data_IF_571578332615
#
_entry.id   IF_571578332615
#
_cell.length_a   1.000
_cell.length_b   1.000
_cell.length_c   1.000
_cell.angle_alpha   90.00
_cell.angle_beta   90.00
_cell.angle_gamma   90.00
#
_symmetry.space_group_name_H-M   'P 1'
#
loop_
_entity.id
_entity.type
_entity.pdbx_description
1 polymer ?
#
# COMPACT_ATOMS: atom_id res chain seq x y z
N UNK A 1 -0.32 -11.72 21.60
CA UNK A 1 0.01 -10.44 20.42
C UNK A 1 0.65 -11.26 19.28
N UNK A 2 1.39 -12.43 19.86
CA UNK A 2 2.27 -13.11 18.58
C UNK A 2 1.30 -13.81 17.43
N UNK A 3 0.08 -14.27 17.96
CA UNK A 3 -1.02 -14.96 17.36
C UNK A 3 -1.98 -14.07 16.61
N UNK A 4 -1.98 -12.45 16.57
CA UNK A 4 -3.17 -11.76 15.86
C UNK A 4 -2.25 -11.52 14.97
N UNK A 5 -0.71 -11.15 14.65
CA UNK A 5 -0.15 -10.71 13.44
C UNK A 5 -0.15 -11.74 12.78
N UNK A 6 0.14 -13.03 13.31
CA UNK A 6 0.23 -14.38 12.13
C UNK A 6 -1.26 -14.53 11.16
N UNK A 7 -2.07 -14.01 11.95
CA UNK A 7 -3.62 -14.38 11.90
C UNK A 7 -3.98 -13.30 10.48
N UNK A 8 -3.79 -12.15 10.73
CA UNK A 8 -3.57 -10.94 9.62
C UNK A 8 -2.75 -10.97 8.74
N UNK A 9 -0.97 -11.68 8.88
CA UNK A 9 -0.17 -12.09 7.52
C UNK A 9 -1.18 -13.51 7.01
N UNK A 10 -1.48 -14.38 7.86
CA UNK A 10 -2.68 -15.37 6.92
C UNK A 10 -3.57 -14.81 6.25
N UNK A 11 -4.21 -14.49 6.35
CA UNK A 11 -5.83 -13.48 6.07
C UNK A 11 -5.17 -12.85 5.06
N UNK A 12 -4.30 -11.66 5.12
CA UNK A 12 -3.33 -11.03 3.98
C UNK A 12 -2.95 -12.20 2.51
N UNK A 13 -2.51 -13.49 3.11
CA UNK A 13 -1.40 -14.52 2.49
C UNK A 13 -3.15 -15.14 1.56
N UNK A 14 -3.94 -15.10 2.38
CA UNK A 14 -5.12 -15.90 1.87
C UNK A 14 -6.40 -15.14 1.20
N UNK A 15 -6.14 -13.50 0.94
CA UNK A 15 -7.16 -12.91 0.26
C UNK A 15 -5.79 -12.74 -0.92
N UNK A 16 -4.98 -12.86 -1.13
CA UNK A 16 -3.99 -13.12 -2.29
C UNK A 16 -4.44 -14.78 -3.02
N UNK A 17 -4.45 -15.74 -2.51
CA UNK A 17 -4.66 -17.14 -2.71
C UNK A 17 -6.06 -17.43 -3.13
N UNK A 18 -7.30 -16.66 -2.75
CA UNK A 18 -8.73 -17.13 -2.87
C UNK A 18 -8.77 -16.71 -4.22
N UNK A 19 -8.20 -15.65 -4.88
CA UNK A 19 -9.00 -14.85 -6.11
C UNK A 19 -8.04 -15.55 -7.34
N UNK A 20 -7.00 -16.22 -6.53
CA UNK A 20 -6.36 -17.27 -7.50
C UNK A 20 -7.36 -18.22 -8.55
N UNK A 21 -8.55 -18.24 -7.60
CA UNK A 21 -9.33 -19.52 -8.38
C UNK A 21 -10.58 -19.04 -9.08
N UNK A 22 -11.01 -17.77 -8.90
CA UNK A 22 -12.09 -17.36 -9.26
C UNK A 22 -11.97 -16.76 -10.69
N UNK A 23 -10.69 -16.97 -11.04
CA UNK A 23 -10.36 -15.77 -12.60
C UNK A 23 -10.24 -16.61 -13.83
N UNK A 24 -10.78 -17.21 -14.64
CA UNK A 24 -10.28 -17.70 -15.63
C UNK A 24 -9.98 -17.13 -16.66
N UNK A 25 -8.48 -16.32 -16.40
CA UNK A 25 -7.75 -15.60 -17.71
C UNK A 25 -6.75 -15.58 -17.27
N UNK A 26 -5.54 -16.39 -17.87
CA UNK A 26 -4.11 -16.22 -18.05
C UNK A 26 -3.78 -16.58 -17.00
N UNK A 27 -3.06 -17.26 -15.98
CA UNK A 27 -1.92 -16.92 -14.65
C UNK A 27 -1.09 -16.05 -15.38
N UNK A 28 -0.16 -15.55 -15.00
CA UNK A 28 1.04 -14.88 -15.51
C UNK A 28 1.93 -14.70 -14.27
N UNK A 29 3.07 -15.37 -14.28
CA UNK A 29 4.29 -15.13 -13.71
C UNK A 29 5.42 -14.77 -14.35
N UNK A 30 6.29 -13.94 -13.17
CA UNK A 30 7.16 -13.19 -13.19
C UNK A 30 8.97 -13.98 -13.66
N UNK A 31 9.42 -13.79 -15.06
CA UNK A 31 10.55 -14.99 -14.57
C UNK A 31 11.62 -14.64 -13.73
N UNK A 32 11.97 -13.55 -13.29
CA UNK A 32 13.04 -13.17 -12.62
C UNK A 32 12.35 -12.52 -11.34
N UNK A 33 13.05 -13.17 -10.13
CA UNK A 33 12.72 -12.07 -8.94
C UNK A 33 12.61 -10.62 -8.74
N UNK A 34 13.51 -9.96 -9.55
CA UNK A 34 14.18 -8.91 -9.90
C UNK A 34 13.19 -8.09 -11.06
N UNK A 35 12.77 -8.57 -11.40
CA UNK A 35 11.86 -8.22 -12.84
C UNK A 35 10.45 -7.51 -12.20
N UNK A 36 9.64 -6.98 -12.75
CA UNK A 36 8.61 -5.67 -12.13
C UNK A 36 8.89 -4.95 -10.87
N UNK A 37 10.01 -4.65 -10.33
CA UNK A 37 10.19 -4.27 -9.33
C UNK A 37 10.30 -2.72 -9.83
N UNK A 38 9.74 -1.72 -9.08
CA UNK A 38 9.52 -0.15 -9.29
C UNK A 38 9.73 0.56 -7.53
N UNK A 39 10.22 1.48 -8.04
CA UNK A 39 10.44 3.24 -7.30
C UNK A 39 9.72 3.95 -7.75
N UNK A 40 9.31 4.72 -6.88
CA UNK A 40 8.68 5.74 -7.44
C UNK A 40 8.92 7.35 -6.39
N UNK A 41 8.87 8.31 -6.87
CA UNK A 41 9.09 9.77 -5.65
C UNK A 41 8.20 10.35 -6.33
N UNK A 42 7.81 11.33 -5.30
CA UNK A 42 6.26 11.95 -5.46
C UNK A 42 6.18 13.22 -4.20
N UNK A 43 6.08 14.20 -4.79
CA UNK A 43 5.44 15.29 -4.50
C UNK A 43 4.08 15.55 -3.90
N UNK A 44 3.78 16.16 -2.90
CA UNK A 44 1.69 16.74 -2.73
C UNK A 44 1.93 17.69 -1.71
N UNK A 45 0.49 17.61 -1.57
CA UNK A 45 -0.26 18.30 -0.02
C UNK A 45 -0.72 16.98 0.83
N UNK A 46 -1.00 17.28 1.61
CA UNK A 46 -1.64 16.88 2.76
C UNK A 46 -2.72 17.61 3.78
N UNK A 47 -3.65 16.99 4.64
CA UNK A 47 -4.90 17.16 5.04
C UNK A 47 -5.28 16.85 6.26
N UNK A 48 -4.92 17.22 7.53
CA UNK A 48 -5.55 16.42 8.44
C UNK A 48 -7.59 17.30 8.66
N UNK A 49 -8.14 15.73 8.73
CA UNK A 49 -9.34 16.46 9.36
C UNK A 49 -9.67 15.66 10.72
N UNK A 50 -10.04 17.24 11.60
CA UNK A 50 -10.60 16.56 13.24
C UNK A 50 -11.28 17.55 13.27
N UNK A 51 -12.48 18.11 13.00
CA UNK A 51 -13.85 18.68 13.33
C UNK A 51 -13.70 19.82 11.99
N UNK A 52 -13.12 19.53 10.84
CA UNK A 52 -12.69 20.73 9.69
C UNK A 52 -12.09 19.77 8.73
N UNK A 53 -11.70 20.11 7.77
CA UNK A 53 -10.42 20.10 6.67
C UNK A 53 -9.23 21.59 7.12
N UNK A 54 -8.55 20.73 7.83
CA UNK A 54 -7.35 21.74 8.63
C UNK A 54 -6.26 22.08 7.50
N UNK A 55 -5.14 22.96 7.85
CA UNK A 55 -4.58 23.48 6.85
C UNK A 55 -3.62 22.57 6.09
N UNK A 56 -3.68 23.37 4.62
CA UNK A 56 -2.69 22.14 3.68
C UNK A 56 -1.50 22.57 3.99
N UNK A 57 -0.76 20.84 3.87
CA UNK A 57 1.16 21.15 4.18
C UNK A 57 1.62 20.08 3.36
N UNK A 58 2.80 20.64 2.97
CA UNK A 58 3.56 20.15 2.01
C UNK A 58 3.63 17.97 2.15
N UNK A 59 3.79 17.57 1.10
CA UNK A 59 4.04 15.90 1.69
C UNK A 59 4.83 15.45 0.64
N UNK A 60 5.65 14.70 0.66
CA UNK A 60 6.88 14.36 0.23
C UNK A 60 6.81 12.46 0.40
N UNK A 61 7.12 11.85 -0.79
CA UNK A 61 6.76 10.36 -0.49
C UNK A 61 7.95 9.31 -1.13
N UNK A 62 8.49 8.55 -1.03
CA UNK A 62 9.45 7.15 -1.45
C UNK A 62 8.86 6.62 -1.90
N UNK A 63 8.55 5.64 -2.60
CA UNK A 63 8.34 4.25 -2.46
C UNK A 63 8.86 3.51 -3.58
N UNK A 64 9.12 2.08 -3.09
CA UNK A 64 9.26 1.04 -3.39
C UNK A 64 8.71 -0.39 -4.00
N UNK A 65 8.24 -1.15 -5.03
CA UNK A 65 7.48 -1.97 -4.89
C UNK A 65 7.88 -3.21 -6.07
N UNK A 66 6.68 -3.94 -6.00
CA UNK A 66 7.28 -5.54 -6.89
C UNK A 66 4.95 -5.59 -7.41
N UNK A 67 5.15 -5.51 -8.44
CA UNK A 67 3.96 -6.01 -9.30
C UNK A 67 4.42 -7.74 -9.57
N UNK A 68 3.42 -8.26 -8.80
CA UNK A 68 3.44 -9.32 -8.58
C UNK A 68 2.97 -10.00 -10.51
N UNK A 69 1.57 -9.64 -10.40
CA UNK A 69 1.05 -10.26 -11.75
C UNK A 69 0.69 -8.66 -12.33
N UNK A 70 0.16 -8.54 -13.77
CA UNK A 70 -0.13 -7.27 -14.57
C UNK A 70 -1.08 -6.66 -13.67
N UNK A 71 -2.39 -7.43 -12.85
CA UNK A 71 -2.97 -6.91 -11.85
C UNK A 71 -2.70 -6.55 -10.56
N UNK A 72 -2.44 -7.30 -10.19
CA UNK A 72 -1.56 -7.59 -8.13
C UNK A 72 -0.16 -6.92 -8.17
N UNK A 73 -0.02 -6.37 -7.22
CA UNK A 73 1.29 -5.71 -6.80
C UNK A 73 1.25 -5.50 -5.15
N UNK A 74 2.61 -5.09 -4.21
CA UNK A 74 2.76 -4.69 -3.34
C UNK A 74 3.64 -3.50 -3.68
N UNK A 75 3.62 -2.96 -2.62
CA UNK A 75 4.46 -1.91 -2.15
C UNK A 75 4.70 -1.34 -0.79
N UNK A 76 5.90 -0.93 -0.72
CA UNK A 76 6.52 -0.07 0.68
C UNK A 76 6.74 1.52 0.44
N UNK A 77 6.15 2.10 1.03
CA UNK A 77 6.04 3.94 0.62
C UNK A 77 7.02 4.90 2.52
N UNK A 78 7.67 5.10 1.86
CA UNK A 78 8.21 6.52 3.22
C UNK A 78 7.81 7.35 2.80
N UNK A 79 6.85 8.38 4.05
CA UNK A 79 6.83 9.60 3.27
C UNK A 79 7.16 10.25 4.56
N UNK A 80 7.49 11.63 4.27
CA UNK A 80 7.75 12.64 4.91
C UNK A 80 6.86 14.26 4.75
N UNK A 81 6.19 14.61 6.12
CA UNK A 81 5.36 15.40 6.06
C UNK A 81 5.89 16.44 7.07
N UNK A 82 6.39 17.44 7.11
CA UNK A 82 6.46 18.79 7.69
C UNK A 82 5.57 19.85 7.77
N UNK A 83 4.26 19.97 9.17
CA UNK A 83 3.47 20.93 9.09
C UNK A 83 4.20 21.73 10.15
N UNK A 84 3.77 22.95 9.16
CA UNK A 84 4.04 24.84 10.24
C UNK A 84 2.08 24.49 10.84
N UNK A 85 2.34 24.34 11.91
CA UNK A 85 1.35 24.91 12.93
C UNK A 85 1.36 26.41 13.27
N UNK A 86 1.51 27.30 12.40
CA UNK A 86 1.04 28.64 13.11
C UNK A 86 -0.15 28.71 13.13
N UNK A 87 -0.38 28.98 14.47
CA UNK A 87 -1.50 29.50 15.35
C UNK A 87 -1.25 31.09 15.36
N UNK A 88 -2.56 32.27 15.34
CA UNK A 88 -2.18 33.03 15.97
C UNK A 88 -1.24 33.70 16.77
N UNK A 89 -0.61 34.68 16.80
CA UNK A 89 0.43 35.18 17.23
C UNK A 89 0.86 35.30 19.19
N UNK A 90 0.20 34.55 19.57
CA UNK A 90 0.42 34.39 21.47
C UNK A 90 0.84 32.75 21.57
N UNK A 91 0.84 31.60 19.93
CA UNK A 91 0.78 30.28 20.63
C UNK A 91 2.40 30.04 19.88
N UNK A 92 3.09 29.67 20.45
CA UNK A 92 4.55 29.10 19.99
C UNK A 92 4.42 28.43 19.11
N UNK A 93 5.45 28.56 18.20
CA UNK A 93 5.49 27.88 16.66
C UNK A 93 6.12 26.58 16.81
N UNK A 94 5.46 25.40 17.52
CA UNK A 94 5.94 24.14 17.19
C UNK A 94 5.82 23.74 15.74
N UNK A 95 6.89 23.55 15.15
CA UNK A 95 7.05 23.10 13.98
C UNK A 95 7.05 21.60 14.18
N UNK A 96 5.92 20.71 13.57
CA UNK A 96 5.99 19.34 14.10
C UNK A 96 6.42 18.66 12.64
N UNK A 97 7.65 17.81 12.75
CA UNK A 97 8.28 16.79 11.96
C UNK A 97 7.39 15.53 12.10
N UNK A 98 6.82 15.00 11.01
CA UNK A 98 6.72 13.71 11.56
C UNK A 98 7.00 12.70 9.74
N UNK A 99 7.53 11.60 10.38
CA UNK A 99 7.81 10.42 9.10
C UNK A 99 6.68 9.21 9.10
N UNK A 100 5.92 8.83 8.21
CA UNK A 100 4.96 8.03 7.80
C UNK A 100 5.75 6.75 7.43
N UNK A 101 5.23 5.24 7.33
CA UNK A 101 5.30 4.18 5.98
C UNK A 101 4.30 4.03 6.34
N UNK A 102 4.28 2.94 5.02
CA UNK A 102 2.48 2.67 4.61
C UNK A 102 3.44 1.10 3.59
N UNK A 103 2.46 0.21 3.73
CA UNK A 103 2.64 -0.86 3.24
C UNK A 103 1.60 -1.37 2.97
N UNK A 104 1.16 -1.27 1.65
CA UNK A 104 0.12 -1.53 0.27
C UNK A 104 -0.27 -2.53 -0.36
N UNK A 105 -1.59 -3.42 -0.71
CA UNK A 105 -1.59 -3.95 -1.66
C UNK A 105 -1.91 -3.27 -2.64
N UNK A 106 -1.95 -3.72 -3.86
CA UNK A 106 -2.27 -2.65 -5.09
C UNK A 106 -3.11 -3.43 -6.15
N UNK A 107 -4.14 -3.08 -6.65
CA UNK A 107 -4.69 -3.48 -7.66
C UNK A 107 -4.79 -2.59 -8.96
N UNK A 108 -4.45 -3.01 -9.93
CA UNK A 108 -4.48 -2.20 -11.22
C UNK A 108 -6.30 -2.73 -11.52
N UNK A 109 -6.85 -1.53 -11.51
CA UNK A 109 -8.24 -1.83 -12.01
C UNK A 109 -8.46 -1.67 -13.69
N UNK A 110 -7.34 -1.44 -14.38
CA UNK A 110 -7.70 -1.08 -15.60
C UNK A 110 -7.07 -2.54 -16.26
N UNK A 111 -5.87 -2.97 -15.56
CA UNK A 111 -5.67 -4.27 -16.23
C UNK A 111 -6.65 -5.05 -15.82
N UNK A 112 -7.46 -5.11 -14.55
CA UNK A 112 -8.72 -5.80 -14.20
C UNK A 112 -9.94 -5.89 -15.19
N UNK A 113 -10.38 -5.14 -15.79
CA UNK A 113 -11.71 -4.61 -16.44
C UNK A 113 -11.21 -5.03 -17.86
N UNK A 114 -9.81 -4.67 -18.47
CA UNK A 114 -9.76 -4.35 -19.85
C UNK A 114 -8.51 -5.06 -20.10
N UNK A 115 -8.23 -6.27 -19.04
CA UNK A 115 -6.99 -6.96 -19.74
C UNK A 115 -5.39 -6.76 -19.97
N UNK A 116 -4.61 -7.58 -19.51
CA UNK A 116 -2.98 -7.06 -19.26
C UNK A 116 -2.43 -6.59 -20.39
N UNK A 117 -2.12 -5.44 -20.84
CA UNK A 117 -1.70 -4.47 -21.93
C UNK A 117 -0.12 -3.97 -21.36
N UNK A 118 0.46 -4.23 -21.61
CA UNK A 118 2.38 -3.40 -20.81
C UNK A 118 2.57 -2.63 -21.62
N UNK A 119 2.05 -1.97 -22.59
CA UNK A 119 1.90 -0.77 -23.26
C UNK A 119 0.71 0.46 -23.38
N UNK A 120 0.10 -0.05 -22.51
CA UNK A 120 -1.15 0.84 -22.01
C UNK A 120 -0.61 2.33 -21.32
N UNK A 121 -0.59 3.32 -22.13
CA UNK A 121 -0.71 4.32 -22.00
C UNK A 121 -1.12 5.25 -20.34
N UNK A 122 -2.46 4.44 -20.47
CA UNK A 122 -3.36 5.08 -18.80
C UNK A 122 -3.84 3.49 -18.34
N UNK A 123 -3.81 4.01 -16.57
CA UNK A 123 -4.13 2.60 -15.89
C UNK A 123 -4.83 3.70 -14.78
N UNK A 124 -5.90 3.02 -14.31
CA UNK A 124 -6.18 3.29 -12.57
C UNK A 124 -5.75 2.02 -11.90
N UNK A 125 -5.31 2.44 -10.99
CA UNK A 125 -5.06 1.29 -9.72
C UNK A 125 -5.36 1.78 -8.52
N UNK A 126 -6.06 1.10 -7.57
CA UNK A 126 -6.20 1.14 -5.93
C UNK A 126 -5.46 0.43 -5.56
N UNK A 127 -5.30 1.15 -4.15
CA UNK A 127 -4.49 0.55 -3.33
C UNK A 127 -4.99 0.71 -1.46
N UNK A 128 -4.28 -0.33 -0.73
CA UNK A 128 -4.80 -0.43 0.57
C UNK A 128 -3.87 -1.26 1.46
N UNK A 129 -3.88 -0.85 2.47
CA UNK A 129 -2.77 -1.31 3.66
C UNK A 129 -2.55 -0.42 5.05
N UNK A 130 -1.91 -0.85 5.67
CA UNK A 130 -1.57 -0.46 7.28
C UNK A 130 -0.52 0.60 7.13
N UNK A 131 -0.27 1.44 7.92
CA UNK A 131 0.02 2.97 7.95
C UNK A 131 0.97 2.84 9.62
N UNK A 132 2.20 3.34 9.10
CA UNK A 132 2.53 3.75 10.56
C UNK A 132 3.08 5.35 11.07
N UNK A 133 3.05 5.90 11.74
CA UNK A 133 3.39 7.13 11.36
C UNK A 133 4.20 7.46 12.81
N UNK A 134 5.61 8.05 12.67
CA UNK A 134 5.78 8.31 14.06
C UNK A 134 6.55 9.89 14.16
N UNK A 135 5.93 10.07 15.11
CA UNK A 135 6.01 12.00 15.60
C UNK A 135 7.17 12.08 16.89
N UNK A 136 7.55 13.17 16.71
CA UNK A 136 8.27 14.01 18.34
C UNK A 136 7.50 14.74 18.59
N UNK A 137 6.82 14.59 20.26
CA UNK A 137 5.83 15.38 20.91
C UNK A 137 5.93 15.83 22.06
N UNK A 138 6.25 17.02 22.49
CA UNK A 138 6.30 17.73 23.86
C UNK A 138 4.95 17.31 23.59
N UNK A 139 4.79 17.31 25.68
CA UNK A 139 3.65 17.43 26.35
C UNK A 139 3.65 19.24 26.46
N UNK A 140 2.34 19.40 27.16
CA UNK A 140 2.18 21.10 26.97
C UNK A 140 1.66 21.04 28.09
N UNK A 141 2.12 21.63 29.57
CA UNK A 141 1.59 22.09 30.66
C UNK A 141 0.63 23.19 30.41
N UNK A 142 -0.56 23.41 30.70
CA UNK A 142 -1.61 24.38 30.95
C UNK A 142 -2.14 24.88 32.13
N UNK A 143 -1.36 26.25 32.15
CA UNK A 143 -1.70 27.02 33.30
C UNK A 143 -2.65 27.83 33.39
N UNK A 144 -3.92 27.84 34.19
CA UNK A 144 -4.78 28.48 34.02
C UNK A 144 -4.52 29.57 34.88
N UNK A 145 -4.82 30.78 35.01
CA UNK A 145 -4.56 31.84 36.36
C UNK A 145 -6.04 31.79 36.91
N UNK A 146 -5.77 31.78 38.38
CA UNK A 146 -6.94 31.62 38.97
C UNK A 146 -8.11 32.18 39.11
N UNK A 147 -7.88 34.01 38.48
CA UNK A 147 -9.35 33.88 38.14
C UNK A 147 -10.00 33.60 36.52
N UNK A 148 -9.42 33.08 36.17
CA UNK A 148 -9.72 32.57 34.72
C UNK A 148 -9.63 33.28 33.25
N UNK A 149 -8.74 34.26 33.76
CA UNK A 149 -8.98 35.28 32.65
C UNK A 149 -7.40 35.18 31.40
N UNK A 150 -6.67 34.29 32.30
CA UNK A 150 -5.35 33.93 31.45
C UNK A 150 -5.16 32.47 31.65
N UNK A 151 -4.06 32.14 29.91
CA UNK A 151 -4.29 30.65 30.04
C UNK A 151 -2.73 30.49 29.75
N UNK A 152 -1.67 30.11 30.51
CA UNK A 152 -0.24 29.97 30.19
C UNK A 152 0.17 28.34 29.92
N UNK A 153 0.65 28.11 28.39
CA UNK A 153 1.12 27.17 28.03
C UNK A 153 2.57 27.10 28.20
N UNK A 154 3.10 26.27 28.82
CA UNK A 154 4.16 25.68 28.87
C UNK A 154 5.07 24.49 28.36
N UNK A 155 6.03 24.76 27.46
CA UNK A 155 6.42 22.89 27.43
C UNK A 155 6.55 21.81 28.13
N UNK A 156 6.20 20.94 28.51
CA UNK A 156 5.91 19.89 29.84
C UNK A 156 6.81 18.81 29.53
N UNK A 157 8.11 18.79 29.92
CA UNK A 157 9.52 17.89 29.94
C UNK A 157 9.79 17.18 28.37
N UNK A 158 10.66 16.27 28.38
CA UNK A 158 11.30 16.17 27.00
C UNK A 158 10.32 15.57 26.09
N UNK A 159 10.82 16.09 25.12
CA UNK A 159 9.93 15.53 23.62
C UNK A 159 10.37 14.04 22.99
N UNK A 160 8.88 13.10 23.64
CA UNK A 160 8.57 11.87 23.00
C UNK A 160 8.50 11.12 21.77
N UNK A 161 9.05 10.51 21.36
CA UNK A 161 9.04 9.76 20.41
C UNK A 161 7.73 8.93 19.93
N UNK A 162 6.40 9.20 19.82
CA UNK A 162 5.48 8.51 19.69
C UNK A 162 5.16 8.11 17.91
N UNK A 163 4.84 6.14 17.98
CA UNK A 163 4.52 5.67 16.90
C UNK A 163 2.63 5.35 17.21
N UNK A 164 2.09 5.77 16.10
CA UNK A 164 0.67 5.42 15.23
C UNK A 164 1.05 4.29 14.83
N UNK A 165 -0.18 3.19 15.02
CA UNK A 165 -0.33 2.12 13.61
C UNK A 165 -1.93 2.68 13.27
N UNK A 166 -2.20 2.65 11.89
CA UNK A 166 -3.09 3.02 11.65
C UNK A 166 -3.49 2.37 10.17
N UNK A 167 -4.33 2.35 9.16
CA UNK A 167 -5.07 1.81 7.71
C UNK A 167 -4.92 2.73 6.81
N UNK A 168 -4.97 2.34 5.79
CA UNK A 168 -4.80 3.74 4.47
C UNK A 168 -5.17 3.35 3.35
N UNK A 169 -5.87 3.19 2.47
CA UNK A 169 -6.23 3.56 1.59
C UNK A 169 -6.48 4.46 0.42
N UNK A 170 -6.49 4.11 -0.88
CA UNK A 170 -6.38 4.91 -2.11
C UNK A 170 -6.13 4.84 -3.73
N UNK A 171 -6.69 5.52 -4.15
CA UNK A 171 -6.78 5.66 -5.71
C UNK A 171 -5.31 6.50 -6.65
N UNK A 172 -5.07 5.59 -7.40
CA UNK A 172 -4.13 6.81 -8.14
C UNK A 172 -4.12 6.14 -9.72
N UNK A 173 -3.91 7.26 -10.64
CA UNK A 173 -3.97 7.27 -11.92
C UNK A 173 -2.60 6.98 -12.26
N UNK A 174 -2.00 6.53 -13.47
CA UNK A 174 -1.02 6.05 -13.73
C UNK A 174 -0.60 6.24 -15.29
N UNK A 175 0.11 7.36 -15.96
CA UNK A 175 0.10 7.40 -16.81
C UNK A 175 1.64 6.93 -17.56
N UNK A 176 2.02 5.97 -18.44
CA UNK A 176 2.91 5.33 -18.68
C UNK A 176 3.30 5.87 -19.96
N UNK A 177 4.54 6.61 -20.02
CA UNK A 177 5.47 7.31 -21.11
C UNK A 177 5.85 6.11 -21.64
N UNK A 178 6.39 4.88 -21.38
CA UNK A 178 6.75 3.70 -21.83
C UNK A 178 7.04 2.81 -20.68
N UNK A 179 7.62 1.14 -21.46
CA UNK A 179 7.51 0.32 -20.33
C UNK A 179 8.05 0.25 -18.82
N UNK A 180 8.99 1.26 -19.00
CA UNK A 180 9.84 1.34 -17.82
C UNK A 180 9.11 3.17 -16.58
N UNK A 181 9.24 3.92 -17.57
CA UNK A 181 8.68 5.53 -16.84
C UNK A 181 7.17 5.46 -16.83
N UNK A 182 6.74 5.73 -15.83
CA UNK A 182 5.87 6.42 -15.72
C UNK A 182 5.42 7.92 -14.64
N UNK A 183 4.41 8.61 -15.49
CA UNK A 183 3.51 9.80 -13.87
C UNK A 183 2.80 9.17 -13.45
N UNK A 184 2.63 9.51 -12.22
CA UNK A 184 1.46 8.81 -10.77
C UNK A 184 0.73 10.17 -10.91
N UNK A 185 -0.35 9.76 -10.36
CA UNK A 185 -0.96 10.82 -9.19
C UNK A 185 -2.16 10.28 -8.30
N UNK A 186 -1.98 10.27 -7.11
CA UNK A 186 -2.13 9.40 -6.16
C UNK A 186 -3.38 10.38 -5.25
N UNK A 187 -4.67 9.88 -4.74
CA UNK A 187 -5.13 10.19 -3.94
C UNK A 187 -5.62 8.97 -2.64
N UNK A 188 -4.66 9.76 -1.39
CA UNK A 188 -4.79 8.85 -0.09
C UNK A 188 -5.78 9.04 0.93
N UNK A 189 -6.24 8.47 1.54
CA UNK A 189 -7.01 8.59 2.84
C UNK A 189 -6.75 7.48 3.69
N UNK A 190 -6.18 8.06 5.08
CA UNK A 190 -5.58 7.20 6.28
C UNK A 190 -6.70 7.73 7.33
N UNK A 191 -6.63 6.96 8.23
CA UNK A 191 -7.38 6.86 9.28
C UNK A 191 -6.22 6.27 10.26
N UNK A 192 -5.94 6.90 11.33
CA UNK A 192 -5.18 6.84 12.90
C UNK A 192 -6.21 6.73 13.92
N UNK A 193 -5.97 6.05 15.41
CA UNK A 193 -6.13 6.34 16.62
C UNK A 193 -5.90 7.75 16.64
N UNK A 194 -6.76 8.12 17.71
CA UNK A 194 -6.53 9.84 17.86
C UNK A 194 -4.90 9.79 19.26
N UNK A 195 -4.57 11.35 19.38
CA UNK A 195 -3.18 11.48 19.96
C UNK A 195 -3.73 11.22 21.60
N UNK A 196 -4.44 12.04 21.85
CA UNK A 196 -4.90 12.04 23.53
C UNK A 196 -5.42 11.13 24.14
N UNK A 197 -5.22 10.50 25.17
CA UNK A 197 -5.14 9.88 26.41
C UNK A 197 -6.59 10.23 27.00
N UNK A 198 -7.58 9.24 27.20
CA UNK A 198 -8.42 9.24 28.11
C UNK A 198 -9.14 10.12 28.60
N UNK A 199 -9.18 11.81 28.11
CA UNK A 199 -10.23 12.86 28.73
C UNK A 199 -11.11 13.51 27.51
N UNK A 200 -11.93 12.93 27.34
CA UNK A 200 -12.81 13.46 25.96
C UNK A 200 -14.15 12.36 25.67
N UNK A 201 -15.05 12.24 26.32
CA UNK A 201 -16.09 11.96 25.50
C UNK A 201 -16.44 11.46 23.82
N UNK A 202 -15.55 12.08 22.99
CA UNK A 202 -15.29 12.00 21.52
C UNK A 202 -14.20 11.37 20.82
N UNK A 203 -14.42 9.83 21.01
CA UNK A 203 -13.12 9.27 20.32
C UNK A 203 -13.15 9.16 18.82
N UNK A 204 -12.82 10.35 18.62
CA UNK A 204 -12.49 10.41 16.65
C UNK A 204 -11.40 10.23 16.50
N UNK A 205 -11.60 9.09 15.57
CA UNK A 205 -10.12 8.80 14.57
C UNK A 205 -10.16 10.22 14.15
N UNK A 206 -8.37 10.28 14.05
CA UNK A 206 -7.71 11.70 13.05
C UNK A 206 -7.72 10.91 11.38
N UNK A 207 -8.44 11.58 10.60
CA UNK A 207 -8.45 11.44 9.26
C UNK A 207 -7.41 11.85 8.90
N UNK A 208 -6.24 11.27 7.47
CA UNK A 208 -5.64 12.24 6.79
C UNK A 208 -6.19 12.00 5.51
N UNK A 209 -6.13 12.77 5.08
CA UNK A 209 -6.60 13.10 3.15
C UNK A 209 -4.55 13.56 2.62
N UNK A 210 -4.54 12.76 1.34
CA UNK A 210 -2.87 13.28 0.93
C UNK A 210 -3.36 13.08 -0.58
N UNK A 211 -2.87 14.11 -1.70
CA UNK A 211 -2.94 13.88 -3.08
C UNK A 211 -1.18 14.32 -3.39
N UNK A 212 -0.85 13.41 -4.08
CA UNK A 212 0.40 13.15 -4.23
C UNK A 212 1.00 13.21 -6.10
N UNK A 213 1.77 13.70 -6.73
CA UNK A 213 2.21 13.67 -7.93
C UNK A 213 3.32 12.94 -7.76
N UNK A 214 3.69 11.97 -8.95
CA UNK A 214 4.96 11.15 -8.67
C UNK A 214 5.53 10.99 -9.87
N UNK A 215 6.70 10.28 -9.71
CA UNK A 215 7.67 9.88 -10.86
C UNK A 215 8.01 8.40 -10.58
N UNK A 216 7.38 7.52 -11.57
CA UNK A 216 7.86 6.13 -11.30
C UNK A 216 8.66 5.45 -12.34
N UNK A 217 9.59 4.48 -11.94
CA UNK A 217 10.14 3.77 -12.47
C UNK A 217 10.52 2.12 -12.73
N UNK A 218 10.06 1.62 -13.33
CA UNK A 218 10.44 -0.02 -13.16
C UNK A 218 11.31 -0.43 -13.90
N UNK A 219 12.00 -1.35 -13.24
CA UNK A 219 13.29 -1.53 -13.38
C UNK A 219 13.21 -3.29 -14.66
N UNK A 220 13.61 -2.77 -15.86
CA UNK A 220 13.89 -4.05 -16.97
C UNK A 220 12.28 -3.52 -17.34
N UNK A 221 11.65 -3.35 -17.03
CA UNK A 221 10.07 -2.50 -17.60
C UNK A 221 9.01 -3.81 -17.58
N UNK A 222 8.37 -3.87 -17.55
CA UNK A 222 6.87 -4.38 -17.47
C UNK A 222 6.84 -5.86 -17.80
N UNK A 223 7.42 -6.99 -17.47
CA UNK A 223 7.69 -8.17 -18.11
C UNK A 223 7.19 -9.28 -17.35
N UNK A 224 6.03 -10.19 -17.73
CA UNK A 224 4.82 -10.75 -17.59
C UNK A 224 4.71 -11.90 -18.83
N UNK A 225 4.95 -13.33 -18.35
CA UNK A 225 4.58 -14.24 -19.18
C UNK A 225 3.97 -15.05 -19.07
N UNK A 226 2.96 -15.43 -19.86
CA UNK A 226 1.76 -16.01 -19.77
C UNK A 226 1.83 -17.34 -18.90
N UNK A 227 1.13 -17.78 -18.29
CA UNK A 227 0.89 -19.05 -18.12
C UNK A 227 0.22 -19.62 -19.31
N UNK A 228 1.05 -20.59 -20.54
CA UNK A 228 0.51 -21.24 -21.07
C UNK A 228 -0.81 -22.37 -20.84
N UNK A 229 -2.08 -22.34 -20.99
CA UNK A 229 -3.11 -23.51 -20.64
C UNK A 229 -2.28 -24.45 -20.95
N UNK A 230 -1.62 -25.20 -19.98
CA UNK A 230 -1.56 -26.76 -20.21
C UNK A 230 -2.78 -27.48 -20.33
N UNK A 231 -2.72 -27.91 -21.89
CA UNK A 231 -4.04 -28.65 -21.88
C UNK A 231 -4.44 -29.79 -21.23
N UNK A 232 -5.29 -29.88 -20.60
CA UNK A 232 -5.12 -30.81 -19.16
C UNK A 232 -5.50 -32.29 -19.70
N UNK A 233 -6.04 -32.08 -20.72
CA UNK A 233 -7.20 -33.30 -21.57
C UNK A 233 -6.11 -33.52 -22.62
N UNK A 234 -5.16 -33.06 -23.31
CA UNK A 234 -4.30 -33.14 -24.24
C UNK A 234 -3.13 -34.27 -23.32
N UNK A 235 -2.75 -33.46 -21.78
CA UNK A 235 -1.73 -34.08 -21.44
C UNK A 235 -2.38 -35.54 -20.62
N UNK A 236 -3.90 -35.37 -19.99
CA UNK A 236 -4.45 -36.39 -19.43
C UNK A 236 -4.70 -37.62 -20.44
N UNK A 237 -4.84 -37.46 -21.55
CA UNK A 237 -5.23 -38.37 -23.00
C UNK A 237 -3.78 -39.19 -22.94
N UNK A 238 -2.79 -38.79 -23.20
CA UNK A 238 -1.55 -38.94 -23.31
C UNK A 238 -0.74 -39.53 -22.42
N UNK A 239 -1.28 -39.30 -20.74
CA UNK A 239 -0.97 -40.17 -20.12
C UNK A 239 -2.08 -41.49 -20.16
N UNK A 240 -3.22 -41.52 -20.44
CA UNK A 240 -3.73 -42.80 -20.24
C UNK A 240 -2.98 -43.73 -21.80
N UNK A 241 -2.38 -42.86 -22.86
CA UNK A 241 -2.14 -43.59 -23.90
C UNK A 241 -0.91 -44.49 -22.94
N UNK A 242 0.12 -43.95 -22.53
CA UNK A 242 1.33 -44.05 -22.05
C UNK A 242 0.73 -45.48 -21.37
N UNK A 243 0.16 -45.27 -20.11
CA UNK A 243 -0.82 -46.55 -19.69
C UNK A 243 -1.25 -47.51 -20.24
N UNK A 244 -1.66 -47.55 -21.33
CA UNK A 244 -2.02 -48.67 -21.94
C UNK A 244 -1.31 -49.31 -22.92
N UNK A 245 -0.21 -48.29 -23.39
CA UNK A 245 1.09 -49.13 -23.84
C UNK A 245 1.96 -49.68 -23.08
N UNK A 246 2.03 -49.59 -21.86
CA UNK A 246 2.77 -50.42 -20.96
C UNK A 246 2.47 -51.35 -19.95
N UNK A 247 0.67 -51.53 -20.22
CA UNK A 247 -0.07 -52.60 -19.73
C UNK A 247 -0.12 -53.53 -20.72
N UNK A 248 0.38 -53.04 -22.20
CA UNK A 248 0.23 -54.04 -23.64
C UNK A 248 1.67 -54.90 -23.61
N UNK A 249 2.74 -54.46 -23.20
CA UNK A 249 4.09 -54.57 -23.00
C UNK A 249 4.35 -55.79 -21.51
N UNK A 250 3.81 -55.21 -21.04
CA UNK A 250 3.41 -56.14 -19.59
C UNK A 250 3.06 -57.38 -19.80
N UNK A 251 1.96 -57.45 -20.49
CA UNK A 251 1.22 -58.79 -21.40
C UNK A 251 1.34 -59.19 -22.31
N UNK A 252 2.36 -58.64 -22.83
CA UNK A 252 3.00 -58.97 -23.93
C UNK A 252 4.84 -60.09 -23.57
N UNK A 253 4.91 -59.33 -22.41
CA UNK A 253 6.33 -60.07 -21.61
C UNK A 253 5.71 -61.42 -20.96
N UNK A 254 4.47 -61.51 -20.05
CA UNK A 254 3.76 -62.19 -19.43
C UNK A 254 3.73 -63.12 -20.29
N UNK A 255 3.49 -63.38 -21.71
CA UNK A 255 2.72 -64.08 -22.34
C UNK A 255 4.60 -64.43 -23.22
N UNK A 256 5.08 -64.36 -23.17
CA UNK A 256 6.88 -65.27 -23.35
C UNK A 256 7.44 -65.85 -22.73
#
# INVERSE_FOLDING_TARGET
>A
MKSKLMIASLLLAGACAANLNAQEKTNYYTPKWSDNIFVSVGGGIHAINNDGFNKIAPHFSVSVGKLITPTWGVRAQVNGITQHLCLDDAYWEHNKTYVGGNIDAMINLSTLFAGANPNRFFEVYGFLGPQISVAKSQNVDVTISADGTSQSMAPAGEAEMRARIGASAGLGLKFNINTKWAIDVEARGAIAPSIFGNISSHRKAEGTGMLTAGVSYIFGGKKFVPVSKIDEDAVNAEINRYRSELAQAQADLANC
#
